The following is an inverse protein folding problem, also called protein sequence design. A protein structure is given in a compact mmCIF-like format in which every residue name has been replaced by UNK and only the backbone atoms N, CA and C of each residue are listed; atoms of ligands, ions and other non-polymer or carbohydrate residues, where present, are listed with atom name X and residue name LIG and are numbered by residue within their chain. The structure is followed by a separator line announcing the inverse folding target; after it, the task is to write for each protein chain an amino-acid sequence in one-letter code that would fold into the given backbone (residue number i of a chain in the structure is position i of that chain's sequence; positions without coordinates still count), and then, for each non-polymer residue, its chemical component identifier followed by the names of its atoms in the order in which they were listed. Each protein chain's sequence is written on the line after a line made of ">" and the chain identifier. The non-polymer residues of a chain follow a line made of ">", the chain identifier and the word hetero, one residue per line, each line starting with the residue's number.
data_IF_082095964614
#
_entry.id   IF_082095964614
#
_cell.length_a   1.000
_cell.length_b   1.000
_cell.length_c   1.000
_cell.angle_alpha   90.00
_cell.angle_beta   90.00
_cell.angle_gamma   90.00
#
_symmetry.space_group_name_H-M   'P 1'
#
loop_
_entity.id
_entity.type
_entity.pdbx_description
1 polymer ?
#
# COMPACT_ATOMS: atom_id res chain seq x y z
N UNK A 1 13.49 -0.53 -31.12
CA UNK A 1 14.09 -0.10 -29.07
C UNK A 1 13.15 -1.39 -29.06
N UNK A 2 13.27 -2.15 -28.20
CA UNK A 2 13.23 -3.57 -27.14
C UNK A 2 12.81 -2.20 -25.81
N UNK A 3 11.49 -2.35 -25.83
CA UNK A 3 11.40 -1.54 -24.52
C UNK A 3 11.93 -1.97 -23.58
N UNK A 4 12.53 -1.35 -22.86
CA UNK A 4 13.19 -1.67 -21.63
C UNK A 4 12.46 -1.90 -20.25
N UNK A 5 13.22 -3.15 -19.70
CA UNK A 5 11.74 -3.61 -18.99
C UNK A 5 11.63 -2.94 -17.61
N UNK A 6 10.80 -2.40 -17.64
CA UNK A 6 10.00 -1.82 -16.27
C UNK A 6 10.47 -2.41 -15.57
N UNK A 7 11.00 -1.93 -13.66
CA UNK A 7 11.15 -2.44 -12.75
C UNK A 7 10.10 -1.78 -11.83
N UNK A 8 8.67 -1.98 -11.04
CA UNK A 8 8.31 -1.35 -10.04
C UNK A 8 7.99 -2.51 -9.61
N UNK A 9 8.73 -1.99 -8.39
CA UNK A 9 8.48 -2.66 -6.74
C UNK A 9 7.28 -2.29 -5.94
N UNK A 10 6.39 -3.27 -5.56
CA UNK A 10 5.55 -2.58 -4.59
C UNK A 10 5.64 -3.94 -3.55
N UNK A 11 6.25 -2.47 -2.48
CA UNK A 11 6.93 -2.89 -1.02
C UNK A 11 5.67 -2.59 0.03
N UNK A 12 4.73 -3.67 0.75
CA UNK A 12 4.29 -4.80 -0.46
C UNK A 12 2.80 -4.77 0.01
N UNK A 13 1.95 -5.17 -0.45
CA UNK A 13 0.31 -5.35 -0.45
C UNK A 13 -0.24 -6.60 0.49
N UNK A 14 1.63 -7.51 0.48
CA UNK A 14 1.59 -8.87 1.27
C UNK A 14 1.82 -8.41 2.49
N UNK A 15 2.34 -7.71 2.78
CA UNK A 15 2.89 -7.37 4.82
C UNK A 15 3.20 -5.88 4.56
N UNK A 16 3.73 -5.72 5.39
CA UNK A 16 4.18 -3.98 6.13
C UNK A 16 5.80 -4.04 6.14
N UNK A 17 6.19 -3.68 4.97
CA UNK A 17 8.17 -3.89 4.84
C UNK A 17 8.42 -2.79 5.49
N UNK A 18 7.76 -1.48 5.21
CA UNK A 18 8.42 -0.26 6.44
C UNK A 18 8.21 -0.71 7.94
N UNK A 19 7.18 -1.67 8.38
CA UNK A 19 7.28 -1.67 9.63
C UNK A 19 7.68 -2.51 10.37
N UNK A 20 8.18 -3.98 9.87
CA UNK A 20 8.63 -4.54 10.40
C UNK A 20 9.79 -5.14 9.72
N UNK A 21 10.30 -4.92 8.23
CA UNK A 21 12.02 -5.52 7.77
C UNK A 21 12.11 -4.69 6.91
N UNK A 22 12.12 -3.11 7.38
CA UNK A 22 13.05 -2.03 6.57
C UNK A 22 14.79 -2.35 6.77
N UNK A 23 15.38 -3.00 7.42
CA UNK A 23 16.51 -3.36 7.49
C UNK A 23 16.86 -4.45 6.61
N UNK A 24 16.41 -5.44 6.25
CA UNK A 24 16.19 -6.18 5.19
C UNK A 24 16.20 -5.47 3.67
N UNK A 25 14.94 -4.70 3.75
CA UNK A 25 15.10 -4.26 2.45
C UNK A 25 16.05 -2.94 2.26
N UNK A 26 16.45 -2.57 2.93
CA UNK A 26 17.68 -2.00 2.73
C UNK A 26 18.84 -2.54 2.58
N UNK A 27 19.12 -3.66 3.10
CA UNK A 27 19.63 -4.70 2.28
C UNK A 27 19.96 -5.56 1.00
N UNK A 28 18.99 -5.54 0.91
CA UNK A 28 18.25 -6.00 -0.77
C UNK A 28 18.59 -4.65 -1.75
N UNK A 29 18.37 -3.21 -1.19
CA UNK A 29 18.61 -2.78 -1.87
C UNK A 29 19.86 -2.14 -2.26
N UNK A 30 21.05 -2.59 -1.29
CA UNK A 30 22.43 -2.24 -0.96
C UNK A 30 23.08 -3.50 -2.12
N UNK A 31 22.52 -4.47 -2.13
CA UNK A 31 22.93 -5.75 -3.12
C UNK A 31 22.30 -5.51 -4.36
N UNK A 32 21.63 -4.57 -4.52
CA UNK A 32 20.84 -4.73 -6.26
C UNK A 32 20.07 -6.25 -6.46
N UNK A 33 20.24 -6.87 -4.84
CA UNK A 33 19.00 -8.13 -5.11
C UNK A 33 18.21 -8.74 -4.27
N UNK A 34 17.13 -9.01 -5.07
CA UNK A 34 15.89 -9.27 -4.56
C UNK A 34 14.91 -10.82 -5.50
N UNK A 35 14.37 -11.47 -4.53
CA UNK A 35 13.41 -12.58 -4.90
C UNK A 35 12.25 -12.36 -4.74
N UNK A 36 11.20 -12.84 -5.22
CA UNK A 36 10.15 -12.34 -5.15
C UNK A 36 9.32 -14.22 -5.54
N UNK A 37 8.70 -14.67 -4.92
CA UNK A 37 7.78 -15.66 -5.09
C UNK A 37 6.64 -15.57 -5.65
N UNK A 38 5.71 -16.30 -6.48
CA UNK A 38 5.01 -15.90 -7.37
C UNK A 38 3.48 -16.43 -6.32
N UNK A 39 2.49 -15.73 -5.87
CA UNK A 39 1.65 -16.11 -5.44
C UNK A 39 0.23 -16.73 -5.70
N UNK A 40 0.29 -17.29 -6.97
CA UNK A 40 -0.35 -18.04 -8.11
C UNK A 40 0.13 -19.68 -7.94
N UNK A 41 1.74 -19.75 -8.55
CA UNK A 41 2.64 -20.68 -8.34
C UNK A 41 3.66 -20.55 -7.79
N UNK A 42 3.14 -21.34 -5.94
CA UNK A 42 4.25 -21.15 -5.42
C UNK A 42 5.99 -21.83 -5.05
N UNK A 43 5.49 -22.82 -6.59
CA UNK A 43 7.15 -23.22 -6.60
C UNK A 43 7.87 -22.60 -7.86
N UNK A 44 7.45 -20.92 -7.95
CA UNK A 44 7.93 -20.59 -9.48
C UNK A 44 8.49 -18.74 -7.94
N UNK A 45 9.63 -18.58 -8.28
CA UNK A 45 10.05 -17.40 -7.80
C UNK A 45 11.13 -16.66 -9.39
N UNK A 46 11.32 -15.49 -8.89
CA UNK A 46 11.77 -14.21 -9.58
C UNK A 46 13.08 -14.09 -9.08
N UNK A 47 14.07 -13.94 -9.16
CA UNK A 47 15.23 -13.72 -8.78
C UNK A 47 15.36 -12.35 -9.50
N UNK A 48 15.56 -11.05 -9.30
CA UNK A 48 16.23 -9.70 -9.65
C UNK A 48 17.04 -9.28 -9.18
N UNK A 49 18.10 -9.11 -10.51
CA UNK A 49 19.59 -8.25 -10.13
C UNK A 49 19.20 -7.26 -10.77
N UNK A 50 19.88 -6.07 -10.38
CA UNK A 50 19.37 -4.73 -10.78
C UNK A 50 20.05 -4.07 -9.99
N UNK A 51 20.57 -2.42 -10.86
CA UNK A 51 20.93 -1.21 -10.80
C UNK A 51 19.95 -0.06 -9.87
N UNK A 52 19.92 0.61 -9.30
CA UNK A 52 19.14 1.87 -9.34
C UNK A 52 18.23 2.49 -10.31
N UNK A 53 19.31 2.47 -11.54
CA UNK A 53 18.62 3.06 -12.82
C UNK A 53 17.82 2.19 -12.91
N UNK A 54 17.90 1.03 -13.03
CA UNK A 54 16.64 0.03 -13.53
C UNK A 54 15.23 -0.16 -12.68
N UNK A 55 15.54 0.66 -11.77
CA UNK A 55 13.92 0.71 -11.14
C UNK A 55 13.58 1.83 -10.85
N UNK A 56 11.79 1.77 -11.52
CA UNK A 56 11.57 3.26 -11.92
C UNK A 56 11.14 3.70 -10.69
N UNK A 57 10.12 2.99 -10.17
CA UNK A 57 9.73 3.26 -8.31
C UNK A 57 9.25 2.43 -7.15
N UNK A 58 9.68 2.46 -6.23
CA UNK A 58 9.26 2.05 -5.12
C UNK A 58 7.83 2.29 -4.64
N UNK A 59 7.21 1.11 -4.52
CA UNK A 59 5.90 1.71 -3.37
C UNK A 59 5.35 1.24 -2.23
N UNK A 60 5.97 2.03 -1.41
CA UNK A 60 5.58 1.73 0.23
C UNK A 60 4.37 1.62 0.55
N UNK A 61 3.78 0.11 1.06
CA UNK A 61 2.32 0.27 1.97
C UNK A 61 2.17 0.10 3.49
N UNK A 62 2.02 0.67 4.07
CA UNK A 62 2.75 0.51 5.59
C UNK A 62 1.13 1.35 6.48
N UNK A 63 1.27 0.61 7.38
CA UNK A 63 0.48 1.34 8.63
C UNK A 63 1.51 2.40 10.07
N UNK A 64 2.65 2.00 9.78
CA UNK A 64 3.61 2.59 10.45
C UNK A 64 4.77 2.39 9.82
N UNK A 65 4.89 3.66 9.22
CA UNK A 65 6.44 4.02 8.79
C UNK A 65 7.31 4.52 9.38
N UNK A 66 7.21 4.85 10.91
CA UNK A 66 8.02 5.32 11.84
C UNK A 66 9.20 4.88 11.61
N UNK A 67 9.47 3.22 12.22
CA UNK A 67 10.94 2.80 11.91
C UNK A 67 11.45 2.58 10.71
N UNK A 68 10.92 3.06 9.34
CA UNK A 68 11.52 3.00 8.12
C UNK A 68 12.48 4.12 8.07
N UNK A 69 11.42 5.74 8.53
CA UNK A 69 11.91 7.05 7.99
C UNK A 69 13.48 6.66 8.64
N UNK A 70 14.51 6.73 9.29
CA UNK A 70 15.84 6.77 9.20
C UNK A 70 16.64 6.00 7.60
N UNK A 71 16.07 5.26 7.44
CA UNK A 71 16.43 4.24 6.45
C UNK A 71 16.43 5.57 5.07
N UNK A 72 15.37 6.22 5.22
CA UNK A 72 15.04 7.33 3.58
C UNK A 72 16.22 8.12 3.03
N UNK A 73 17.33 8.29 3.74
CA UNK A 73 18.64 9.37 3.58
C UNK A 73 19.02 8.77 2.54
N UNK A 74 19.70 7.02 3.02
CA UNK A 74 20.25 6.43 2.44
C UNK A 74 19.66 5.80 1.18
N UNK A 75 18.45 5.55 1.21
CA UNK A 75 17.26 5.56 -0.20
C UNK A 75 17.58 6.38 -1.38
N UNK A 76 17.54 7.13 -0.59
CA UNK A 76 17.28 8.90 -1.37
C UNK A 76 18.99 8.88 -1.99
N UNK A 77 20.25 8.25 -1.28
CA UNK A 77 21.31 8.64 -1.54
C UNK A 77 22.03 7.31 -2.75
N UNK A 78 21.38 6.57 -2.58
CA UNK A 78 21.08 5.56 -3.69
C UNK A 78 20.57 5.89 -5.00
N UNK A 79 19.89 7.14 -5.24
CA UNK A 79 18.99 7.23 -5.87
C UNK A 79 17.63 6.50 -6.63
N UNK A 80 17.37 6.02 -5.94
CA UNK A 80 16.19 5.25 -6.04
C UNK A 80 14.57 6.50 -5.56
N UNK A 81 13.80 6.03 -6.07
CA UNK A 81 12.56 6.90 -6.46
C UNK A 81 11.60 6.22 -5.86
N UNK A 82 10.55 6.72 -4.82
CA UNK A 82 9.40 6.09 -4.33
C UNK A 82 8.20 6.88 -3.82
N UNK A 83 7.22 6.35 -3.15
CA UNK A 83 6.27 6.99 -2.47
C UNK A 83 5.44 6.22 -1.75
N UNK A 84 4.40 6.62 -0.45
CA UNK A 84 3.90 5.76 0.23
C UNK A 84 2.25 6.18 -0.17
N UNK A 85 1.55 4.85 0.00
CA UNK A 85 0.72 4.20 0.26
C UNK A 85 0.59 4.07 2.04
N UNK A 86 0.16 4.82 2.76
CA UNK A 86 0.11 5.16 4.03
C UNK A 86 -1.43 5.42 4.53
N UNK A 87 -1.71 3.68 5.25
CA UNK A 87 -2.91 3.78 5.86
C UNK A 87 -3.12 4.34 7.28
N UNK A 88 -4.00 5.18 7.24
CA UNK A 88 -4.64 6.04 8.46
C UNK A 88 -5.96 5.76 8.71
N UNK A 89 -6.50 4.50 10.04
CA UNK A 89 -7.66 4.43 9.86
C UNK A 89 -8.49 4.81 11.44
N UNK A 90 -9.40 5.02 11.84
CA UNK A 90 -10.05 5.49 13.25
C UNK A 90 -10.15 4.07 14.05
N UNK A 91 -9.77 3.06 13.73
CA UNK A 91 -9.80 1.90 14.09
C UNK A 91 -9.17 1.51 15.58
N UNK A 92 -9.50 0.95 16.65
CA UNK A 92 -9.26 0.62 18.03
C UNK A 92 -8.74 -0.85 17.61
N UNK A 93 -7.75 -1.15 18.76
CA UNK A 93 -7.25 -2.62 18.72
C UNK A 93 -8.10 -3.95 18.78
N UNK A 94 -9.48 -3.56 18.37
CA UNK A 94 -10.20 -4.57 18.28
C UNK A 94 -10.11 -5.35 16.57
N UNK A 95 -10.21 -4.19 15.81
CA UNK A 95 -9.83 -4.37 14.39
C UNK A 95 -8.32 -4.33 13.89
N UNK A 96 -7.84 -3.35 14.59
CA UNK A 96 -6.14 -3.22 13.97
C UNK A 96 -5.68 -3.44 15.21
N UNK A 97 -5.22 -4.88 15.75
CA UNK A 97 -4.99 -5.36 16.91
C UNK A 97 -3.27 -5.02 17.57
N UNK A 98 -2.19 -4.75 16.80
CA UNK A 98 -1.01 -4.15 17.07
C UNK A 98 -0.47 -2.79 16.00
N UNK A 99 -1.47 -1.71 16.02
CA UNK A 99 -0.85 -0.83 15.78
C UNK A 99 -0.67 0.55 16.24
N UNK A 100 0.10 0.93 16.82
CA UNK A 100 0.07 2.09 17.92
C UNK A 100 -0.12 3.27 17.05
N UNK A 101 -1.27 3.90 17.54
CA UNK A 101 -1.51 5.10 16.89
C UNK A 101 -1.66 6.51 17.72
N UNK A 102 -1.06 6.25 19.03
CA UNK A 102 -0.69 7.37 19.77
C UNK A 102 0.33 8.61 18.86
N UNK A 103 0.74 8.42 18.24
CA UNK A 103 1.89 9.29 17.19
C UNK A 103 1.56 8.79 15.48
N UNK A 104 0.39 8.35 15.50
CA UNK A 104 -0.01 8.48 13.91
C UNK A 104 0.11 9.73 13.10
N UNK A 105 -0.73 10.62 13.39
CA UNK A 105 -1.50 12.17 12.72
C UNK A 105 0.02 12.59 12.74
N UNK A 106 1.72 12.30 13.80
CA UNK A 106 2.56 13.33 13.60
C UNK A 106 3.52 12.37 12.42
N UNK A 107 3.25 11.36 12.95
CA UNK A 107 4.29 10.26 11.97
C UNK A 107 3.88 10.30 10.36
N UNK A 108 2.77 10.85 10.28
CA UNK A 108 2.13 11.39 8.98
C UNK A 108 2.79 12.57 8.67
N UNK A 109 2.44 13.50 9.52
CA UNK A 109 3.11 14.70 8.92
C UNK A 109 4.31 14.67 8.28
N UNK A 110 5.51 14.78 9.91
CA UNK A 110 6.84 14.32 9.35
C UNK A 110 7.23 13.24 8.30
N UNK A 111 6.33 12.60 7.43
CA UNK A 111 6.73 11.92 6.29
C UNK A 111 6.51 12.57 5.41
N UNK A 112 5.13 13.48 5.04
CA UNK A 112 4.85 14.45 4.40
C UNK A 112 6.01 15.26 4.04
N UNK A 113 6.36 15.93 4.97
CA UNK A 113 7.62 17.19 5.38
C UNK A 113 8.80 16.13 4.74
N UNK A 114 9.31 15.29 5.11
CA UNK A 114 10.13 14.59 4.46
C UNK A 114 10.47 14.44 3.32
N UNK A 115 8.99 13.69 2.66
CA UNK A 115 9.10 13.65 1.01
C UNK A 115 8.49 13.96 -0.20
N UNK A 116 7.60 15.03 0.51
CA UNK A 116 6.91 16.25 -0.07
C UNK A 116 4.98 15.55 0.16
N UNK A 117 4.40 16.13 0.16
CA UNK A 117 2.99 15.57 0.11
C UNK A 117 2.11 15.29 -1.01
N UNK A 118 2.98 15.63 -2.34
CA UNK A 118 3.01 14.24 -3.69
C UNK A 118 3.14 13.22 -3.81
N UNK A 119 4.19 12.89 -2.65
CA UNK A 119 4.36 11.58 -2.45
C UNK A 119 3.74 10.63 -1.63
N UNK A 120 2.74 11.09 -0.55
CA UNK A 120 2.41 10.30 -0.01
C UNK A 120 0.94 10.83 0.23
N UNK A 121 0.62 9.12 -0.25
CA UNK A 121 -1.22 9.25 -0.44
C UNK A 121 -1.79 8.35 0.70
N UNK A 122 -2.81 8.83 1.67
CA UNK A 122 -3.48 8.83 2.37
C UNK A 122 -4.24 7.69 2.37
N UNK A 123 -4.86 6.97 2.93
CA UNK A 123 -5.76 5.34 2.30
C UNK A 123 -6.73 5.63 4.07
N UNK A 124 -7.97 5.75 3.84
CA UNK A 124 -8.77 5.25 4.68
C UNK A 124 -9.70 4.55 4.22
N UNK A 125 -8.94 3.30 4.22
CA UNK A 125 -9.33 2.07 3.63
C UNK A 125 -9.04 0.40 4.63
N UNK A 126 -10.27 -0.03 4.50
CA UNK A 126 -11.47 -0.01 4.20
C UNK A 126 -12.05 0.64 5.38
N UNK A 127 -13.25 1.35 5.21
CA UNK A 127 -14.59 1.67 5.67
C UNK A 127 -15.34 0.55 6.05
N UNK A 128 -15.40 0.23 7.41
CA UNK A 128 -16.10 -1.09 8.32
C UNK A 128 -17.23 -0.78 9.41
N UNK A 129 -18.13 -1.11 9.23
CA UNK A 129 -19.33 -0.37 9.86
C UNK A 129 -19.43 -1.41 10.76
N UNK A 130 -20.04 -1.75 11.98
CA UNK A 130 -20.83 -1.74 13.21
C UNK A 130 -21.33 -1.10 14.08
N UNK A 131 -21.61 -1.36 15.38
CA UNK A 131 -22.26 -1.01 16.05
C UNK A 131 -20.91 0.21 17.28
N UNK A 132 -19.76 -0.08 16.89
CA UNK A 132 -18.69 0.31 17.38
C UNK A 132 -18.29 1.36 16.79
N UNK A 133 -18.38 1.78 14.90
CA UNK A 133 -17.81 2.35 13.93
C UNK A 133 -19.43 2.71 13.13
N UNK A 134 -19.90 3.45 13.64
CA UNK A 134 -21.52 3.68 12.37
C UNK A 134 -21.05 4.89 11.83
N UNK A 135 -21.80 5.09 10.94
CA UNK A 135 -21.70 6.44 9.65
C UNK A 135 -21.18 7.72 10.44
N UNK A 136 -22.09 7.87 11.48
CA UNK A 136 -21.47 9.06 11.98
C UNK A 136 -20.22 9.32 12.53
N UNK A 137 -19.34 8.02 13.42
CA UNK A 137 -18.39 8.49 13.94
C UNK A 137 -16.97 8.15 12.74
N UNK A 138 -17.38 7.71 11.70
CA UNK A 138 -16.65 7.40 10.42
C UNK A 138 -16.82 9.04 9.88
N UNK A 139 -17.59 9.56 9.46
CA UNK A 139 -17.73 11.37 9.13
C UNK A 139 -16.56 11.62 10.16
N UNK A 140 -17.12 12.01 11.46
CA UNK A 140 -16.15 12.26 12.53
C UNK A 140 -14.66 12.45 12.37
N UNK A 141 -14.87 10.90 12.41
CA UNK A 141 -13.63 10.76 11.99
C UNK A 141 -12.50 11.07 10.71
N UNK A 142 -12.98 11.25 9.34
CA UNK A 142 -12.55 10.99 8.74
C UNK A 142 -12.63 12.73 8.25
N UNK A 143 -13.15 13.44 8.63
CA UNK A 143 -12.80 15.19 8.50
C UNK A 143 -12.33 15.35 9.66
N UNK A 144 -11.80 15.27 10.37
CA UNK A 144 -10.76 15.65 11.68
C UNK A 144 -9.80 15.25 11.41
N UNK A 145 -9.35 14.32 10.61
CA UNK A 145 -8.08 13.51 9.90
C UNK A 145 -7.80 14.54 8.54
N UNK A 146 -8.92 14.94 7.98
CA UNK A 146 -8.51 15.44 6.41
C UNK A 146 -8.21 17.10 7.19
N UNK A 147 -8.65 17.82 8.07
CA UNK A 147 -8.29 18.89 8.63
C UNK A 147 -6.84 18.72 8.83
N UNK A 148 -6.51 17.68 9.71
CA UNK A 148 -4.88 17.48 10.18
C UNK A 148 -3.89 17.37 9.57
N UNK A 149 -4.13 16.48 8.29
CA UNK A 149 -3.56 15.90 6.81
C UNK A 149 -3.66 17.07 5.69
N UNK A 150 -4.34 18.32 5.92
CA UNK A 150 -4.24 19.33 5.41
C UNK A 150 -2.94 19.94 4.51
N UNK A 151 -2.80 19.91 3.65
CA UNK A 151 -1.13 20.52 2.98
C UNK A 151 -0.48 19.33 2.84
N UNK A 152 -0.34 18.28 3.96
CA UNK A 152 0.46 16.81 3.99
C UNK A 152 0.03 15.71 3.04
N UNK A 153 -1.35 15.93 2.22
CA UNK A 153 -1.40 14.94 1.18
C UNK A 153 -2.29 15.38 0.41
N UNK A 154 -1.67 15.02 -1.17
CA UNK A 154 -2.78 15.90 -2.08
C UNK A 154 -3.55 14.99 -2.40
N UNK A 155 -3.71 13.65 -2.38
CA UNK A 155 -4.93 12.27 -2.40
C UNK A 155 -5.08 11.46 -1.45
N UNK A 156 -6.85 11.38 -0.98
CA UNK A 156 -6.93 10.09 -0.32
C UNK A 156 -7.78 9.23 -0.93
N UNK A 157 -7.25 7.65 -0.74
CA UNK A 157 -8.07 6.71 -1.19
C UNK A 157 -8.82 5.99 -0.09
N UNK A 158 -10.48 6.20 -0.78
CA UNK A 158 -11.39 5.28 0.45
C UNK A 158 -11.31 3.78 -0.30
N UNK A 159 -12.02 3.00 0.15
CA UNK A 159 -12.78 1.50 -0.17
C UNK A 159 -13.91 1.59 1.17
N UNK A 160 -14.78 0.39 0.73
CA UNK A 160 -15.72 0.08 1.63
C UNK A 160 -14.82 -1.36 1.91
N UNK A 161 -15.65 -1.65 3.09
CA UNK A 161 -15.19 -3.60 3.06
C UNK A 161 -16.36 -4.12 1.84
N UNK A 162 -15.86 -4.99 1.61
CA UNK A 162 -16.11 -6.62 0.46
C UNK A 162 -16.31 -7.33 1.70
N UNK A 163 -17.85 -7.78 0.90
CA UNK A 163 -17.93 -9.53 1.66
C UNK A 163 -17.21 -10.68 1.31
N UNK A 164 -15.56 -10.56 1.45
CA UNK A 164 -15.57 -11.82 0.97
C UNK A 164 -15.58 -12.86 1.82
N UNK A 165 -15.57 -14.44 1.19
CA UNK A 165 -16.30 -15.17 1.61
C UNK A 165 -15.11 -16.01 2.61
N UNK A 166 -13.78 -15.31 2.42
CA UNK A 166 -13.24 -15.56 3.23
C UNK A 166 -12.73 -14.78 4.78
N UNK A 167 -13.73 -13.89 4.64
CA UNK A 167 -13.78 -12.95 5.55
C UNK A 167 -14.86 -13.09 6.22
N UNK A 168 -15.56 -14.11 5.91
CA UNK A 168 -17.55 -14.28 6.85
C UNK A 168 -17.00 -14.16 8.07
N UNK A 169 -15.64 -15.09 8.89
CA UNK A 169 -15.74 -15.64 9.81
C UNK A 169 -15.75 -14.78 10.82
N UNK A 170 -14.49 -13.57 10.40
CA UNK A 170 -13.69 -12.36 10.70
C UNK A 170 -15.16 -10.96 11.12
N UNK A 171 -15.99 -11.53 10.10
CA UNK A 171 -17.11 -9.83 9.84
C UNK A 171 -17.85 -10.50 10.97
N UNK A 172 -18.49 -11.83 10.66
CA UNK A 172 -19.34 -12.32 12.08
C UNK A 172 -18.85 -11.80 13.28
N UNK A 173 -17.81 -12.33 13.73
CA UNK A 173 -17.13 -11.81 15.00
C UNK A 173 -17.72 -10.78 15.69
N UNK A 174 -16.88 -10.16 14.72
CA UNK A 174 -16.67 -8.10 14.63
C UNK A 174 -17.93 -7.60 14.25
N UNK A 175 -19.40 -7.95 14.14
CA UNK A 175 -20.34 -7.73 13.61
C UNK A 175 -20.51 -6.48 12.22
N UNK A 176 -19.60 -6.78 11.70
CA UNK A 176 -19.02 -6.17 10.67
C UNK A 176 -19.95 -6.39 9.87
N UNK A 177 -20.72 -5.23 9.07
CA UNK A 177 -21.44 -5.42 7.68
C UNK A 177 -20.91 -4.30 6.51
N UNK A 178 -21.34 -5.03 5.52
CA UNK A 178 -21.01 -3.55 4.15
C UNK A 178 -21.91 -2.88 4.41
N UNK A 179 -21.76 -1.92 3.50
CA UNK A 179 -22.54 -0.16 3.82
C UNK A 179 -23.81 -0.37 2.71
N UNK A 180 -24.88 -0.01 2.96
CA UNK A 180 -26.26 0.12 2.03
C UNK A 180 -25.60 1.34 1.26
N UNK A 181 -26.49 1.69 0.24
CA UNK A 181 -26.46 2.79 -0.68
C UNK A 181 -26.94 3.81 0.11
N UNK A 182 -27.75 3.79 1.02
CA UNK A 182 -28.01 5.13 2.08
C UNK A 182 -26.84 6.14 2.87
N UNK A 183 -25.70 4.82 3.51
CA UNK A 183 -25.12 4.76 4.25
C UNK A 183 -24.02 5.02 3.39
N UNK A 184 -23.43 4.82 2.22
CA UNK A 184 -22.63 5.43 1.36
C UNK A 184 -22.52 6.89 0.94
N UNK A 185 -23.86 7.13 0.58
CA UNK A 185 -24.58 8.57 0.32
C UNK A 185 -24.07 9.44 1.22
N UNK A 186 -24.76 9.32 2.64
CA UNK A 186 -24.93 9.80 3.41
C UNK A 186 -23.11 10.01 4.11
N UNK A 187 -22.35 9.27 4.39
CA UNK A 187 -21.12 9.19 4.40
C UNK A 187 -19.98 10.17 3.50
N UNK A 188 -20.19 10.19 1.96
CA UNK A 188 -19.77 10.68 0.71
C UNK A 188 -20.65 12.19 0.89
N UNK A 189 -21.57 12.50 0.80
CA UNK A 189 -22.07 13.93 0.82
C UNK A 189 -21.12 14.53 2.32
N UNK A 190 -20.97 14.26 3.07
CA UNK A 190 -20.46 14.59 4.11
C UNK A 190 -19.20 15.29 3.90
N UNK A 191 -18.30 13.90 3.62
CA UNK A 191 -16.93 13.81 3.55
C UNK A 191 -16.15 15.11 3.19
N UNK A 192 -16.90 14.93 1.38
CA UNK A 192 -17.19 15.71 0.11
C UNK A 192 -17.04 17.05 0.57
N UNK A 193 -18.05 17.61 1.39
CA UNK A 193 -18.57 18.88 1.42
C UNK A 193 -17.15 19.52 2.83
N UNK A 194 -16.58 18.24 3.92
CA UNK A 194 -15.88 19.22 4.66
C UNK A 194 -14.27 19.31 3.38
N UNK A 195 -13.83 18.23 2.59
CA UNK A 195 -12.98 18.24 1.56
C UNK A 195 -12.97 19.91 1.02
N UNK A 196 -13.86 20.18 0.25
CA UNK A 196 -14.36 21.11 -0.09
C UNK A 196 -13.95 22.90 0.47
N UNK A 197 -14.14 22.39 1.62
CA UNK A 197 -13.58 23.53 2.55
C UNK A 197 -12.58 23.84 3.10
N UNK A 198 -11.42 22.90 2.70
CA UNK A 198 -9.79 22.68 3.36
C UNK A 198 -9.13 23.86 1.94
N UNK A 199 -8.67 24.17 3.40
CA UNK A 199 -7.61 25.39 2.55
C UNK A 199 -6.56 24.45 1.63
N UNK A 200 -6.06 23.27 1.59
CA UNK A 200 -5.29 22.75 0.16
C UNK A 200 -6.38 21.41 0.20
N UNK A 201 -6.33 21.38 -1.19
CA UNK A 201 -7.23 19.79 -1.99
C UNK A 201 -6.70 19.03 -1.50
N UNK A 202 -7.52 17.78 -1.43
CA UNK A 202 -7.31 16.42 -0.99
C UNK A 202 -8.51 15.75 -1.81
N UNK A 203 -7.76 15.15 -2.68
CA UNK A 203 -8.62 14.14 -4.05
C UNK A 203 -8.63 13.25 -3.83
N UNK A 204 -10.60 12.93 -3.70
CA UNK A 204 -10.94 11.19 -3.34
C UNK A 204 -10.78 10.40 -4.45
N UNK A 205 -9.88 9.19 -4.08
CA UNK A 205 -10.27 7.95 -5.11
C UNK A 205 -10.71 6.89 -4.46
N UNK A 206 -10.86 5.80 -5.23
CA UNK A 206 -12.18 4.60 -4.52
C UNK A 206 -10.98 3.56 -5.78
N UNK A 207 -10.58 2.46 -4.94
CA UNK A 207 -10.07 1.25 -4.86
C UNK A 207 -10.74 0.32 -5.52
N UNK A 208 -11.29 0.35 -6.87
CA UNK A 208 -12.11 -0.76 -7.27
C UNK A 208 -13.70 -1.20 -7.10
N UNK A 209 -14.30 0.24 -6.17
CA UNK A 209 -15.69 0.21 -5.69
C UNK A 209 -16.81 -0.60 -6.66
N UNK A 210 -17.72 -1.00 -6.25
CA UNK A 210 -18.34 -1.55 -6.90
C UNK A 210 -19.72 -0.22 -7.25
N UNK A 211 -20.05 0.23 -6.43
CA UNK A 211 -20.53 1.97 -6.34
C UNK A 211 -20.21 2.62 -6.86
N UNK A 212 -20.86 3.71 -7.98
CA UNK A 212 -20.35 4.95 -8.32
C UNK A 212 -20.28 6.05 -7.85
N UNK A 213 -18.89 6.55 -7.10
CA UNK A 213 -18.83 7.44 -6.63
C UNK A 213 -18.77 8.85 -7.38
N UNK A 214 -18.57 8.67 -8.92
CA UNK A 214 -18.45 10.03 -9.57
C UNK A 214 -19.30 11.33 -9.23
N UNK A 215 -20.41 11.08 -8.89
CA UNK A 215 -21.65 11.87 -8.84
C UNK A 215 -20.53 12.82 -7.14
N UNK A 216 -19.89 12.13 -7.08
CA UNK A 216 -19.33 13.13 -5.81
C UNK A 216 -17.74 13.59 -6.09
N UNK A 217 -16.99 13.22 -7.62
CA UNK A 217 -16.17 13.79 -7.54
C UNK A 217 -14.88 13.02 -7.52
N UNK A 218 -15.41 11.94 -6.73
CA UNK A 218 -14.24 10.51 -6.31
C UNK A 218 -13.38 10.25 -8.23
N UNK A 219 -12.54 9.80 -8.27
CA UNK A 219 -11.55 9.42 -9.20
C UNK A 219 -11.28 7.76 -8.91
N UNK A 220 -11.39 7.08 -9.89
CA UNK A 220 -10.52 5.63 -10.35
C UNK A 220 -9.24 5.80 -9.64
N UNK A 221 -8.69 4.87 -8.53
CA UNK A 221 -7.61 4.71 -8.31
C UNK A 221 -6.81 4.01 -8.92
N UNK A 222 -5.21 4.33 -8.97
CA UNK A 222 -4.43 3.60 -9.30
C UNK A 222 -3.21 3.69 -7.75
N UNK A 223 -3.34 2.45 -7.33
CA UNK A 223 -2.94 2.16 -6.28
C UNK A 223 -1.01 2.36 -6.49
N UNK A 224 -0.90 1.04 -7.66
CA UNK A 224 0.66 1.79 -8.33
C UNK A 224 0.31 2.60 -9.68
N UNK A 225 0.87 4.14 -9.22
CA UNK A 225 0.36 4.85 -10.58
C UNK A 225 1.19 5.58 -11.28
N UNK A 226 1.33 4.86 -12.46
CA UNK A 226 1.80 5.37 -13.49
C UNK A 226 2.25 6.87 -13.88
N UNK A 227 1.38 7.57 -13.71
CA UNK A 227 1.34 9.35 -14.04
C UNK A 227 2.21 9.85 -12.71
N UNK A 228 1.80 9.36 -11.87
CA UNK A 228 2.87 10.20 -10.05
C UNK A 228 4.11 9.27 -10.39
N UNK A 229 4.53 8.07 -10.59
CA UNK A 229 5.63 7.39 -11.12
C UNK A 229 6.44 8.25 -12.63
N UNK A 230 5.45 8.39 -13.09
CA UNK A 230 6.39 9.75 -14.13
C UNK A 230 6.91 11.37 -13.78
N UNK A 231 5.58 11.42 -13.13
CA UNK A 231 5.96 12.44 -12.46
C UNK A 231 7.45 12.63 -11.35
N UNK A 232 7.69 11.96 -10.71
CA UNK A 232 8.51 11.83 -9.23
C UNK A 232 9.97 11.18 -10.21
N UNK A 233 9.97 10.68 -11.27
CA UNK A 233 11.10 10.66 -12.33
C UNK A 233 11.60 11.80 -13.04
N UNK A 234 10.01 12.59 -13.41
CA UNK A 234 10.79 13.59 -14.50
C UNK A 234 10.46 13.41 -16.00
N UNK A 235 9.69 11.83 -15.82
CA UNK A 235 9.98 11.35 -17.41
C UNK A 235 8.64 12.00 -18.14
N UNK A 236 8.70 11.77 -19.46
CA UNK A 236 7.37 11.67 -20.13
C UNK A 236 7.48 10.07 -20.46
N UNK A 237 6.97 9.31 -19.75
CA UNK A 237 6.49 7.50 -19.80
C UNK A 237 5.06 7.11 -19.51
N UNK A 238 4.77 5.92 -20.53
CA UNK A 238 3.44 5.75 -20.44
C UNK A 238 3.73 4.04 -19.87
N UNK A 239 3.54 4.10 -18.82
CA UNK A 239 3.36 2.44 -18.09
C UNK A 239 1.89 1.59 -18.22
N UNK A 240 1.93 0.33 -18.83
CA UNK A 240 1.57 -0.30 -19.00
C UNK A 240 0.18 -0.93 -17.90
N UNK A 241 -0.69 -0.97 -18.33
CA UNK A 241 -1.52 -1.47 -16.90
C UNK A 241 -1.58 -3.39 -16.67
N UNK A 242 -1.43 -3.50 -15.51
CA UNK A 242 -1.47 -4.80 -14.94
C UNK A 242 -2.72 -5.53 -15.47
N UNK A 243 -2.50 -6.34 -16.09
CA UNK A 243 -3.87 -7.35 -16.52
C UNK A 243 -3.91 -8.18 -15.16
N UNK A 244 -3.17 -8.79 -14.50
CA UNK A 244 -3.27 -9.61 -12.99
C UNK A 244 -4.36 -9.04 -12.09
N UNK A 245 -4.70 -7.53 -12.34
CA UNK A 245 -5.48 -6.70 -11.62
C UNK A 245 -7.06 -7.17 -11.59
N UNK A 246 -7.78 -6.73 -10.85
CA UNK A 246 -9.52 -6.66 -11.03
C UNK A 246 -9.70 -5.81 -11.93
N UNK A 247 -10.79 -6.02 -12.49
CA UNK A 247 -11.64 -5.40 -13.44
C UNK A 247 -11.57 -3.91 -12.87
N UNK A 248 -11.29 -2.83 -13.52
CA UNK A 248 -11.69 -0.88 -12.94
C UNK A 248 -10.39 -0.84 -12.35
N UNK A 249 -9.11 -1.98 -11.48
CA UNK A 249 -7.93 -1.52 -11.21
C UNK A 249 -7.37 -0.55 -12.29
N UNK A 250 -6.88 0.64 -11.87
CA UNK A 250 -5.83 1.22 -12.84
C UNK A 250 -4.31 1.20 -12.72
N UNK A 251 -4.06 0.35 -11.50
CA UNK A 251 -2.56 -0.04 -11.13
C UNK A 251 -2.19 -0.43 -12.70
N UNK A 252 -0.38 -0.01 -12.59
CA UNK A 252 0.33 -0.09 -13.52
C UNK A 252 1.16 -1.86 -13.23
N UNK A 253 1.83 -2.33 -14.13
CA UNK A 253 2.64 -3.37 -13.59
C UNK A 253 3.51 -3.61 -12.69
N UNK A 254 3.81 -4.04 -11.57
CA UNK A 254 4.74 -3.74 -10.19
C UNK A 254 4.83 -5.50 -10.22
N UNK A 255 5.80 -5.78 -9.73
CA UNK A 255 6.19 -7.09 -8.84
C UNK A 255 5.93 -6.52 -7.97
N UNK A 256 5.51 -7.36 -6.68
CA UNK A 256 5.10 -7.48 -5.05
C UNK A 256 6.10 -8.21 -4.44
N UNK A 257 7.03 -7.60 -3.79
CA UNK A 257 7.89 -8.25 -3.35
C UNK A 257 7.97 -8.73 -1.70
N UNK A 258 6.51 -8.42 -1.10
CA UNK A 258 5.84 -9.59 0.37
C UNK A 258 5.75 -10.69 -0.08
N UNK A 259 5.74 -11.19 1.40
CA UNK A 259 5.25 -12.72 1.70
C UNK A 259 4.10 -12.56 2.50
N UNK A 260 3.31 -14.01 2.28
CA UNK A 260 2.33 -13.69 3.12
C UNK A 260 2.06 -14.36 4.35
N UNK A 261 1.26 -14.02 5.50
CA UNK A 261 1.34 -14.52 7.08
C UNK A 261 2.82 -14.16 7.70
N UNK A 262 3.86 -12.78 6.63
CA UNK A 262 4.04 -11.75 7.60
C UNK A 262 4.23 -10.76 8.51
N UNK A 263 3.59 -10.20 8.60
CA UNK A 263 2.42 -8.93 8.82
C UNK A 263 2.41 -8.92 10.58
N UNK A 264 2.65 -8.74 10.68
CA UNK A 264 2.17 -8.44 12.64
C UNK A 264 1.04 -7.69 13.01
N UNK A 265 0.92 -6.45 12.02
CA UNK A 265 -0.51 -5.67 12.53
C UNK A 265 -1.43 -6.32 12.79
N UNK A 266 -1.73 -7.83 12.44
CA UNK A 266 -3.10 -8.41 12.17
C UNK A 266 -4.19 -7.93 12.63
N UNK A 267 -4.65 -6.95 11.40
CA UNK A 267 -5.61 -6.53 11.22
C UNK A 267 -7.02 -7.80 10.89
N UNK A 268 -8.42 -7.29 11.54
CA UNK A 268 -9.08 -8.14 11.20
C UNK A 268 -9.52 -8.24 9.74
N UNK A 269 -9.53 -7.80 9.42
CA UNK A 269 -10.28 -8.04 7.44
C UNK A 269 -8.56 -7.77 6.39
N UNK A 270 -7.74 -8.21 7.10
CA UNK A 270 -6.47 -8.61 6.22
C UNK A 270 -6.74 -9.43 5.58
N UNK A 271 -6.82 -9.69 4.05
CA UNK A 271 -6.33 -11.31 3.30
C UNK A 271 -5.24 -11.95 3.53
N UNK A 272 -3.99 -11.05 3.87
CA UNK A 272 -2.40 -11.07 3.96
C UNK A 272 -1.83 -12.11 4.54
N UNK A 273 -3.05 -12.05 5.86
CA UNK A 273 -2.17 -12.61 7.47
C UNK A 273 -3.42 -13.75 8.26
N UNK A 274 -3.73 -14.78 6.93
CA UNK A 274 -5.21 -15.72 7.38
C UNK A 274 -4.15 -17.01 7.29
N UNK A 275 -2.96 -17.24 6.98
CA UNK A 275 -2.57 -18.65 7.22
C UNK A 275 -1.26 -19.18 8.41
N UNK A 276 -0.85 -19.67 8.62
CA UNK A 276 0.20 -19.96 9.86
C UNK A 276 1.44 -18.66 9.75
N UNK A 277 1.83 -18.29 10.84
CA UNK A 277 2.48 -16.98 10.39
C UNK A 277 3.63 -17.50 10.30
N UNK A 278 4.88 -16.51 9.19
CA UNK A 278 6.01 -16.63 9.40
C UNK A 278 6.54 -16.05 10.25
N UNK A 279 7.36 -16.34 11.13
CA UNK A 279 8.64 -15.80 12.22
C UNK A 279 9.75 -15.74 11.65
N UNK A 280 10.10 -16.33 11.23
CA UNK A 280 11.94 -16.99 11.02
C UNK A 280 12.51 -16.61 9.45
N UNK A 281 12.79 -15.58 10.00
CA UNK A 281 13.37 -14.29 8.93
C UNK A 281 14.64 -14.29 9.07
N UNK A 282 15.39 -14.76 7.56
CA UNK A 282 17.07 -14.57 7.29
C UNK A 282 17.13 -13.51 6.40
N UNK A 283 17.89 -12.15 7.29
CA UNK A 283 17.97 -10.86 6.27
C UNK A 283 19.08 -11.02 5.47
N UNK A 284 19.92 -12.09 5.38
CA UNK A 284 20.60 -12.46 4.33
C UNK A 284 20.13 -13.21 3.08
N UNK A 285 18.53 -13.68 3.25
CA UNK A 285 17.59 -13.87 2.12
C UNK A 285 17.33 -13.09 1.41
N UNK A 286 17.42 -13.42 -0.04
CA UNK A 286 16.59 -12.10 -1.57
C UNK A 286 15.23 -12.69 -1.03
N UNK A 287 14.79 -13.41 -0.13
CA UNK A 287 13.50 -13.83 -0.01
C UNK A 287 12.82 -13.31 1.11
N UNK A 288 11.87 -12.49 1.40
CA UNK A 288 11.41 -11.93 2.54
C UNK A 288 10.70 -13.17 3.33
N UNK A 289 11.38 -13.21 4.34
CA UNK A 289 10.90 -14.20 5.64
C UNK A 289 10.75 -16.29 4.71
N UNK A 290 11.30 -16.18 3.30
CA UNK A 290 11.02 -17.35 2.70
C UNK A 290 11.94 -17.99 2.81
N UNK A 291 12.47 -19.28 1.94
CA UNK A 291 13.62 -19.54 1.51
C UNK A 291 13.44 -20.70 -0.05
N UNK A 292 14.52 -20.65 -1.19
CA UNK A 292 14.54 -21.42 -1.63
C UNK A 292 14.59 -22.91 -1.62
N UNK A 293 13.28 -23.34 -1.87
CA UNK A 293 13.53 -25.15 -1.81
C UNK A 293 14.28 -25.86 -3.14
N UNK A 294 15.36 -25.85 -3.80
CA UNK A 294 16.28 -26.43 -4.60
C UNK A 294 15.60 -27.53 -5.42
N UNK A 295 14.93 -28.18 -4.62
CA UNK A 295 14.52 -29.61 -5.19
C UNK A 295 12.97 -28.95 -6.25
N UNK A 296 12.17 -28.24 -5.75
CA UNK A 296 10.81 -28.30 -5.89
C UNK A 296 10.52 -26.62 -6.24
N UNK A 297 11.51 -26.04 -6.22
CA UNK A 297 11.27 -24.41 -6.56
C UNK A 297 12.24 -24.25 -8.21
N UNK A 298 11.31 -23.71 -8.80
CA UNK A 298 11.68 -22.76 -10.28
C UNK A 298 12.00 -21.63 -10.07
N UNK A 299 13.75 -21.32 -10.40
CA UNK A 299 13.93 -20.21 -10.25
C UNK A 299 13.84 -18.82 -11.48
N UNK A 300 13.40 -17.94 -11.89
CA UNK A 300 14.14 -17.42 -12.92
C UNK A 300 14.64 -16.20 -12.71
N UNK A 301 15.91 -15.98 -13.03
CA UNK A 301 16.83 -14.83 -13.02
C UNK A 301 16.45 -13.86 -13.64
N UNK A 302 16.17 -12.41 -13.77
CA UNK A 302 16.17 -11.28 -14.30
C UNK A 302 16.93 -10.55 -14.05
N UNK A 303 18.02 -10.28 -14.39
CA UNK A 303 19.32 -9.54 -14.25
C UNK A 303 19.16 -8.12 -15.29
N UNK A 304 18.98 -6.78 -14.95
CA UNK A 304 18.77 -5.50 -15.12
C UNK A 304 19.73 -4.45 -15.02
N UNK A 305 21.19 -4.86 -14.75
CA UNK A 305 22.45 -4.19 -14.04
C UNK A 305 23.04 -3.77 -15.40
N UNK A 306 23.65 -2.65 -15.34
CA UNK A 306 23.99 -2.32 -16.81
C UNK A 306 25.41 -2.70 -16.58
N UNK A 307 25.50 -3.36 -18.20
CA UNK A 307 26.55 -4.30 -18.16
C UNK A 307 27.10 -5.21 -18.25
N UNK A 308 25.72 -6.11 -17.64
CA UNK A 308 25.57 -7.45 -17.19
C UNK A 308 25.64 -8.19 -18.91
#
# INVERSE_FOLDING_TARGET
>A
MEGQQVLIFSASRRTDIPAFFGGWFLERLRRGDLAARNPVNSRQITHFRFDPAAVDCIVFWTKNPAPFMSCLDEIDGMGYKYYFQFTVTPYGNDIEQNIDKGNIIDTFIRLSERIGADRLIWRYDPVIINDRYPIGFHVDRFCSMAEQFCGYTEKCVISFIDRYQFLSDAMRRHDITELSPLQIESFMGQICRTLDTLPSKITLSACCEKTDLAAYGVQRNACVDGELIARIRGVQKKYRKDPSQRPGCGCVQSRDIGTYNTCRHNCVYCYAGRGKKKTACNEDSPLLCDTVDTVNDTVKLVDLRQGA
#
